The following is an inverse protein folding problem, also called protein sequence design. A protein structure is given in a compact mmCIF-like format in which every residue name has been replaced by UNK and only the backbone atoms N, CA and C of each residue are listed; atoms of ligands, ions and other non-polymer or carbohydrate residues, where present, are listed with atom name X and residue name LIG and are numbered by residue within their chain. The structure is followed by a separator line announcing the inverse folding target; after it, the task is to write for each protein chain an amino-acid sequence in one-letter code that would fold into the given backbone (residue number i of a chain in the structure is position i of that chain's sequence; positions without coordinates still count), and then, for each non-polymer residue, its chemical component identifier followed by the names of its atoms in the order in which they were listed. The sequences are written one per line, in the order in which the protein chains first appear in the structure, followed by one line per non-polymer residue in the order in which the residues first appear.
data_IF_541133464572
#
_entry.id   IF_541133464572
#
_cell.length_a   1.000
_cell.length_b   1.000
_cell.length_c   1.000
_cell.angle_alpha   90.00
_cell.angle_beta   90.00
_cell.angle_gamma   90.00
#
_symmetry.space_group_name_H-M   'P 1'
#
loop_
_entity.id
_entity.type
_entity.pdbx_description
1 polymer ?
#
# COMPACT_ATOMS: atom_id res chain seq x y z
N UNK A 1 -9.53 6.16 -8.36
CA UNK A 1 -8.86 6.10 -9.32
C UNK A 1 -7.13 5.16 -8.78
N UNK A 2 -6.83 4.63 -9.88
CA UNK A 2 -6.20 3.16 -9.70
C UNK A 2 -5.18 3.98 -10.47
N UNK A 3 -3.72 3.73 -9.74
CA UNK A 3 -2.40 3.72 -10.36
C UNK A 3 -1.07 3.08 -9.90
N UNK A 4 -0.77 2.45 -11.07
CA UNK A 4 0.03 1.58 -11.31
C UNK A 4 1.57 1.97 -10.80
N UNK A 5 2.19 1.91 -9.86
CA UNK A 5 3.83 2.92 -9.55
C UNK A 5 4.73 1.62 -9.98
N UNK A 6 4.67 1.16 -9.75
CA UNK A 6 5.97 -0.38 -10.32
C UNK A 6 4.79 -1.49 -10.99
N UNK A 7 5.53 -2.61 -11.57
CA UNK A 7 5.19 -3.83 -11.88
C UNK A 7 4.71 -4.76 -10.80
N UNK A 8 4.70 -4.04 -9.52
CA UNK A 8 4.48 -4.91 -8.23
C UNK A 8 3.82 -4.13 -7.15
N UNK A 9 3.43 -2.93 -7.27
CA UNK A 9 2.95 -1.90 -6.59
C UNK A 9 1.72 -1.03 -7.52
N UNK A 10 0.62 -1.04 -6.93
CA UNK A 10 -0.86 -0.41 -6.97
C UNK A 10 -1.24 0.59 -6.27
N UNK A 11 -1.72 1.78 -6.64
CA UNK A 11 -2.27 2.52 -5.66
C UNK A 11 -4.10 2.12 -6.00
N UNK A 12 -4.57 2.63 -5.09
CA UNK A 12 -5.79 2.58 -5.28
C UNK A 12 -6.82 3.89 -4.58
N UNK A 13 -7.78 4.21 -4.95
CA UNK A 13 -8.18 5.60 -4.57
C UNK A 13 -9.68 5.43 -5.06
N UNK A 14 -9.90 5.99 -3.88
CA UNK A 14 -11.99 6.14 -4.04
C UNK A 14 -12.46 7.17 -3.54
N UNK A 15 -13.05 8.37 -4.07
CA UNK A 15 -13.04 9.63 -3.37
C UNK A 15 -14.86 9.56 -4.34
N UNK A 16 -16.06 10.39 -3.55
CA UNK A 16 -17.30 10.31 -3.69
C UNK A 16 -17.44 12.01 -4.55
N UNK A 17 -16.31 12.86 -4.16
CA UNK A 17 -16.35 14.10 -4.95
C UNK A 17 -15.51 13.88 -6.49
N UNK A 18 -15.10 12.69 -6.51
CA UNK A 18 -13.89 12.58 -7.57
C UNK A 18 -12.47 13.66 -7.58
N UNK A 19 -13.03 14.34 -6.47
CA UNK A 19 -11.20 14.82 -6.22
C UNK A 19 -9.93 13.57 -5.39
N UNK A 20 -9.03 13.79 -5.66
CA UNK A 20 -7.93 12.66 -5.74
C UNK A 20 -6.59 13.70 -4.60
N UNK A 21 -6.07 12.86 -3.52
CA UNK A 21 -4.83 13.98 -3.22
C UNK A 21 -3.69 13.09 -3.38
N UNK A 22 -3.09 14.29 -4.25
CA UNK A 22 -1.63 14.17 -4.48
C UNK A 22 -0.30 14.58 -3.94
N UNK A 23 -0.79 15.85 -2.90
CA UNK A 23 0.18 15.77 -1.80
C UNK A 23 0.78 15.01 -1.21
N UNK A 24 1.67 15.35 -0.77
CA UNK A 24 2.63 14.47 0.40
C UNK A 24 2.20 14.07 1.87
N UNK A 25 1.54 13.23 2.27
CA UNK A 25 0.86 12.87 3.63
C UNK A 25 2.36 12.67 4.67
N UNK A 26 1.94 12.28 5.66
CA UNK A 26 2.79 11.80 6.99
C UNK A 26 3.45 10.34 6.62
N UNK A 27 2.66 9.85 5.99
CA UNK A 27 3.51 8.72 5.53
C UNK A 27 3.69 8.80 4.46
N UNK A 28 3.26 9.07 3.30
CA UNK A 28 3.67 8.92 1.78
C UNK A 28 4.41 10.44 1.38
N UNK A 29 5.78 10.13 1.15
CA UNK A 29 6.97 11.33 0.81
C UNK A 29 6.81 11.15 -0.78
N UNK A 30 6.74 9.95 -1.27
CA UNK A 30 7.05 9.98 -3.05
C UNK A 30 6.44 9.03 -3.55
N UNK A 31 5.58 9.58 -4.91
CA UNK A 31 4.67 8.35 -5.53
C UNK A 31 5.33 8.59 -6.99
N UNK A 32 6.93 8.90 -6.70
CA UNK A 32 7.38 9.16 -8.72
C UNK A 32 7.97 7.55 -8.48
N UNK A 33 8.08 6.45 -9.37
CA UNK A 33 8.84 5.80 -9.59
C UNK A 33 8.75 5.32 -11.11
N UNK A 34 8.72 6.25 -11.95
CA UNK A 34 8.93 6.04 -13.33
C UNK A 34 8.08 5.05 -14.09
N UNK A 35 8.14 4.98 -15.18
CA UNK A 35 7.25 4.31 -16.21
C UNK A 35 7.10 2.67 -16.14
N UNK A 36 6.31 2.02 -16.16
CA UNK A 36 5.84 0.65 -15.83
C UNK A 36 5.61 0.47 -17.09
N UNK A 37 5.90 -0.84 -17.58
CA UNK A 37 5.52 -1.82 -18.72
C UNK A 37 4.37 -2.00 -17.95
N UNK A 38 2.85 -2.38 -18.41
CA UNK A 38 1.61 -3.02 -18.44
C UNK A 38 0.71 -2.94 -19.72
N UNK A 39 0.30 -4.28 -19.21
CA UNK A 39 -1.15 -4.53 -20.75
C UNK A 39 -2.48 -3.91 -19.89
N UNK A 40 -3.54 -3.39 -20.46
CA UNK A 40 -4.83 -3.44 -19.96
C UNK A 40 -5.92 -3.12 -20.81
N UNK A 41 -6.85 -3.48 -20.45
CA UNK A 41 -8.43 -3.55 -21.16
C UNK A 41 -9.28 -2.80 -20.58
N UNK A 42 -9.75 -1.55 -20.99
CA UNK A 42 -10.70 -0.24 -20.25
C UNK A 42 -11.61 -0.80 -21.42
N UNK A 43 -13.43 -0.66 -20.41
CA UNK A 43 -14.18 -0.86 -21.12
C UNK A 43 -15.09 0.37 -20.40
N UNK A 44 -16.40 0.65 -20.81
CA UNK A 44 -17.48 1.55 -19.59
C UNK A 44 -17.85 0.66 -18.39
N UNK A 45 -17.56 -0.24 -18.35
CA UNK A 45 -17.72 -1.16 -17.07
C UNK A 45 -16.97 -1.71 -16.77
N UNK A 46 -15.81 -2.35 -17.15
CA UNK A 46 -14.65 -3.36 -16.20
C UNK A 46 -13.60 -2.85 -16.83
N UNK A 47 -12.35 -2.82 -15.96
CA UNK A 47 -11.00 -2.37 -16.19
C UNK A 47 -10.47 -3.83 -15.25
N UNK A 48 -9.64 -3.65 -16.24
CA UNK A 48 -8.64 -5.44 -16.08
C UNK A 48 -6.95 -4.72 -16.57
N UNK A 49 -6.09 -4.78 -15.61
CA UNK A 49 -4.84 -4.13 -15.07
C UNK A 49 -3.77 -5.37 -14.96
N UNK A 50 -2.74 -5.55 -16.30
CA UNK A 50 -1.91 -7.35 -16.25
C UNK A 50 -0.67 -6.16 -16.16
N UNK A 51 -0.37 -6.56 -15.26
CA UNK A 51 1.60 -6.82 -15.26
C UNK A 51 1.84 -8.00 -14.99
N UNK A 52 3.54 -8.60 -15.34
CA UNK A 52 4.21 -9.58 -14.99
C UNK A 52 3.81 -10.12 -13.84
N UNK A 53 3.60 -9.44 -12.54
CA UNK A 53 3.21 -9.97 -11.35
C UNK A 53 2.01 -9.75 -10.53
N UNK A 54 1.40 -9.15 -11.45
CA UNK A 54 -0.32 -9.43 -10.54
C UNK A 54 -1.33 -9.13 -12.15
N UNK A 55 -2.73 -9.33 -11.78
CA UNK A 55 -3.34 -9.08 -12.75
C UNK A 55 -4.60 -8.48 -11.97
N UNK A 56 -4.98 -7.36 -11.78
CA UNK A 56 -6.02 -6.75 -11.50
C UNK A 56 -7.70 -6.30 -11.97
N UNK A 57 -8.49 -6.67 -11.48
CA UNK A 57 -10.01 -6.90 -12.06
C UNK A 57 -10.78 -5.49 -11.39
N UNK A 58 -11.61 -4.84 -11.82
CA UNK A 58 -12.14 -3.99 -11.36
C UNK A 58 -13.58 -3.76 -12.18
N UNK A 59 -14.59 -3.92 -11.83
CA UNK A 59 -16.16 -3.74 -12.73
C UNK A 59 -16.72 -2.37 -11.98
N UNK A 60 -15.82 -1.17 -12.26
CA UNK A 60 -16.14 0.12 -11.82
C UNK A 60 -16.75 0.21 -11.23
N UNK A 61 -17.21 2.07 -10.32
CA UNK A 61 -18.24 2.23 -9.23
C UNK A 61 -17.75 2.15 -8.01
N UNK A 62 -18.32 1.90 -7.05
CA UNK A 62 -17.41 2.50 -5.60
C UNK A 62 -16.72 0.83 -5.48
N UNK A 63 -15.55 1.43 -4.46
CA UNK A 63 -14.90 -0.69 -4.79
C UNK A 63 -15.70 -1.31 -3.13
N UNK A 64 -16.19 -2.52 -3.55
CA UNK A 64 -16.31 -3.06 -2.70
C UNK A 64 -15.60 -5.00 -3.29
N UNK A 65 -16.05 -5.78 -2.41
CA UNK A 65 -15.66 -7.50 -2.67
C UNK A 65 -15.85 -7.81 -3.83
N UNK A 66 -17.14 -7.34 -4.58
CA UNK A 66 -17.62 -7.84 -5.74
C UNK A 66 -16.84 -7.29 -6.87
N UNK A 67 -16.31 -6.24 -6.94
CA UNK A 67 -16.33 -5.85 -8.33
C UNK A 67 -14.46 -5.17 -8.09
N UNK A 68 -13.58 -5.21 -6.79
CA UNK A 68 -12.45 -5.39 -6.62
C UNK A 68 -11.58 -6.30 -6.59
N UNK A 69 -10.91 -7.03 -7.34
CA UNK A 69 -9.62 -8.07 -6.91
C UNK A 69 -8.48 -8.07 -7.74
N UNK A 70 -7.14 -8.52 -7.17
CA UNK A 70 -6.61 -8.18 -7.42
C UNK A 70 -5.35 -9.68 -6.99
N UNK A 71 -5.02 -10.78 -8.24
CA UNK A 71 -4.59 -11.65 -7.63
C UNK A 71 -3.15 -11.44 -8.69
N UNK A 72 -1.98 -12.31 -7.82
CA UNK A 72 -0.62 -12.42 -7.96
C UNK A 72 -0.45 -13.47 -9.07
N UNK A 73 0.54 -13.29 -10.06
CA UNK A 73 0.52 -13.83 -10.58
C UNK A 73 2.32 -14.70 -10.39
N UNK A 74 2.02 -16.17 -9.94
CA UNK A 74 2.79 -17.29 -9.52
C UNK A 74 2.28 -17.96 -8.48
N UNK A 75 2.30 -19.15 -7.69
CA UNK A 75 2.52 -19.75 -6.98
C UNK A 75 2.71 -19.55 -5.54
N UNK A 76 1.87 -18.76 -4.50
CA UNK A 76 2.67 -17.89 -3.50
C UNK A 76 1.68 -18.75 -2.31
N UNK A 77 0.48 -19.23 -2.56
CA UNK A 77 0.15 -19.62 -1.75
C UNK A 77 -0.59 -21.39 -1.78
N UNK A 78 -0.87 -21.71 -0.86
CA UNK A 78 -1.68 -23.33 -1.64
C UNK A 78 -2.88 -22.67 -2.15
N UNK A 79 -3.68 -21.94 -1.94
CA UNK A 79 -4.71 -21.66 -1.96
C UNK A 79 -4.73 -20.46 -3.20
N UNK A 80 -4.31 -20.06 -3.89
CA UNK A 80 -3.74 -18.74 -4.58
C UNK A 80 -3.63 -17.77 -3.84
N UNK A 81 -3.58 -16.67 -4.60
CA UNK A 81 -3.20 -15.66 -4.66
C UNK A 81 -3.79 -14.05 -4.40
N UNK A 82 -4.87 -14.16 -4.24
CA UNK A 82 -6.09 -13.21 -4.65
C UNK A 82 -6.94 -12.77 -3.81
N UNK A 83 -6.77 -11.52 -3.83
CA UNK A 83 -7.11 -10.83 -2.78
C UNK A 83 -8.56 -9.80 -2.95
N UNK A 84 -9.68 -9.68 -2.30
CA UNK A 84 -10.44 -9.11 -2.88
C UNK A 84 -10.84 -7.65 -1.68
N UNK A 85 -11.05 -6.74 -2.33
CA UNK A 85 -11.14 -5.51 -1.50
C UNK A 85 -12.19 -5.71 -0.50
N UNK A 86 -11.47 -4.93 1.00
CA UNK A 86 -11.65 -5.36 1.79
C UNK A 86 -11.20 -6.48 3.01
N UNK A 87 -10.71 -7.86 2.27
CA UNK A 87 -10.27 -8.94 2.90
C UNK A 87 -9.10 -8.21 3.76
N UNK A 88 -8.82 -8.96 5.07
CA UNK A 88 -8.01 -8.45 5.74
C UNK A 88 -6.50 -9.60 5.41
N UNK A 89 -5.69 -8.88 5.30
CA UNK A 89 -4.27 -9.52 4.61
C UNK A 89 -3.36 -10.06 6.04
N UNK A 90 -2.67 -10.79 6.61
CA UNK A 90 -2.36 -11.62 7.39
C UNK A 90 -1.02 -11.60 7.44
N UNK A 91 -0.02 -10.34 8.09
CA UNK A 91 1.30 -9.86 7.48
C UNK A 91 2.50 -10.41 8.41
N UNK A 92 3.29 -10.48 8.43
CA UNK A 92 4.41 -10.89 9.32
C UNK A 92 4.82 -9.71 10.09
N UNK A 93 3.71 -8.67 10.25
CA UNK A 93 4.02 -7.68 11.48
C UNK A 93 4.76 -6.70 11.14
N UNK A 94 5.28 -5.49 11.75
CA UNK A 94 5.91 -4.92 11.51
C UNK A 94 6.64 -4.75 12.98
N UNK A 95 6.13 -3.50 13.60
CA UNK A 95 7.24 -2.93 15.08
C UNK A 95 5.90 -2.57 16.37
N UNK A 96 6.23 -2.19 16.86
CA UNK A 96 5.58 -1.38 17.93
C UNK A 96 5.88 0.04 18.34
N UNK A 97 5.03 1.46 18.30
CA UNK A 97 5.32 2.27 18.36
C UNK A 97 6.62 2.56 19.29
N UNK A 98 6.13 2.21 20.61
CA UNK A 98 6.41 2.38 22.22
C UNK A 98 6.60 0.77 22.50
N UNK A 99 7.53 0.58 23.44
CA UNK A 99 7.53 0.27 24.71
C UNK A 99 7.73 0.43 26.18
N UNK A 100 6.87 1.88 26.03
CA UNK A 100 6.38 2.24 27.27
C UNK A 100 5.64 1.79 27.67
N UNK A 101 5.64 1.14 29.59
CA UNK A 101 4.63 0.61 30.06
C UNK A 101 4.30 -0.85 29.86
N UNK A 102 4.98 -1.36 28.75
CA UNK A 102 4.95 -2.92 28.69
C UNK A 102 5.71 -3.83 29.47
N UNK A 103 4.65 -4.69 29.84
CA UNK A 103 5.10 -6.19 30.43
C UNK A 103 4.42 -6.69 30.04
N UNK A 104 5.07 -7.43 29.67
CA UNK A 104 5.48 -8.69 28.43
C UNK A 104 4.89 -8.70 27.04
N UNK A 105 4.44 -9.03 26.16
CA UNK A 105 4.09 -9.44 25.44
C UNK A 105 3.61 -8.46 24.58
N UNK A 106 3.28 -7.63 23.46
CA UNK A 106 2.70 -6.91 22.80
C UNK A 106 2.10 -7.03 21.43
N UNK A 107 1.17 -6.13 21.09
CA UNK A 107 0.69 -6.29 20.02
C UNK A 107 1.88 -5.58 19.33
N UNK A 108 1.68 -6.39 17.93
CA UNK A 108 2.75 -5.52 16.52
C UNK A 108 1.89 -5.01 15.85
N UNK A 109 1.94 -3.95 15.28
CA UNK A 109 1.53 -3.42 13.71
C UNK A 109 1.51 -4.23 12.44
N UNK A 110 0.46 -4.28 11.47
CA UNK A 110 1.00 -4.34 10.08
C UNK A 110 1.86 -4.41 9.84
N UNK A 111 2.88 -4.96 8.65
CA UNK A 111 4.20 -5.22 7.92
C UNK A 111 3.55 -4.79 6.86
N UNK A 112 4.66 -4.80 5.68
CA UNK A 112 4.66 -4.63 4.46
C UNK A 112 5.00 -5.96 3.57
N UNK A 113 5.04 -6.87 4.10
CA UNK A 113 5.25 -8.42 3.69
C UNK A 113 4.74 -9.32 4.68
N UNK A 114 3.83 -9.81 3.52
CA UNK A 114 2.96 -11.61 4.09
C UNK A 114 3.79 -13.16 3.76
N UNK A 115 3.59 -14.02 4.05
CA UNK A 115 3.79 -15.44 3.65
C UNK A 115 2.73 -15.28 2.61
N UNK A 116 1.55 -14.95 2.13
CA UNK A 116 0.84 -14.84 0.82
C UNK A 116 1.81 -14.53 -0.05
N UNK A 117 2.44 -13.62 -0.03
CA UNK A 117 3.27 -12.38 -0.63
C UNK A 117 2.62 -10.95 -1.16
N UNK A 118 1.45 -10.82 -0.46
CA UNK A 118 0.88 -9.47 -0.94
C UNK A 118 0.69 -9.20 1.01
N UNK A 119 0.58 -7.70 1.08
CA UNK A 119 0.11 -6.69 1.76
C UNK A 119 -0.27 -5.36 1.54
N UNK A 120 -0.98 -4.64 2.36
CA UNK A 120 -1.55 -3.33 2.24
C UNK A 120 -1.59 -2.47 3.09
N UNK A 121 -1.19 -0.84 2.63
CA UNK A 121 -0.77 0.04 2.76
C UNK A 121 -1.79 1.24 3.33
N UNK A 122 -2.61 1.68 4.39
CA UNK A 122 -4.16 2.49 4.17
C UNK A 122 -3.17 3.71 4.90
N UNK A 123 -3.24 4.50 3.90
CA UNK A 123 -2.89 6.14 4.10
C UNK A 123 -4.57 6.67 4.08
N UNK A 124 -5.42 6.65 3.87
CA UNK A 124 -7.00 6.94 3.79
C UNK A 124 -6.59 7.94 4.92
N UNK A 125 -6.54 7.46 6.29
CA UNK A 125 -6.59 8.53 7.21
C UNK A 125 -5.55 9.41 7.25
N UNK A 126 -4.22 9.41 6.72
CA UNK A 126 -2.84 10.03 7.00
C UNK A 126 -2.95 11.86 6.67
N UNK A 127 -3.02 12.51 7.39
CA UNK A 127 -2.49 13.69 7.43
C UNK A 127 -1.45 14.59 6.14
N UNK A 128 -2.44 15.03 5.60
CA UNK A 128 -1.60 16.00 4.17
C UNK A 128 -0.80 16.72 4.75
N UNK A 129 0.07 17.27 3.95
CA UNK A 129 1.34 17.97 4.44
C UNK A 129 0.96 19.52 3.26
N UNK A 130 0.45 20.10 3.63
CA UNK A 130 0.72 21.97 3.38
C UNK A 130 1.20 22.65 3.89
N UNK A 131 2.28 23.45 2.75
CA UNK A 131 2.79 24.45 2.78
C UNK A 131 2.88 26.02 3.46
N UNK A 132 1.62 26.11 3.83
CA UNK A 132 1.23 27.09 4.37
C UNK A 132 0.68 26.95 5.72
N UNK A 133 0.02 25.74 6.13
CA UNK A 133 -0.81 25.38 7.19
C UNK A 133 -0.15 24.08 8.16
N UNK A 134 0.81 23.77 7.54
CA UNK A 134 1.87 22.47 7.48
C UNK A 134 0.71 21.13 7.65
N UNK A 135 0.66 20.14 8.68
CA UNK A 135 -0.25 18.85 8.66
C UNK A 135 -1.81 19.62 8.77
N UNK A 136 -2.87 19.07 7.56
CA UNK A 136 -3.81 18.99 7.97
C UNK A 136 -4.42 17.90 7.70
N UNK A 137 -6.12 17.96 8.10
CA UNK A 137 -6.23 16.74 8.03
C UNK A 137 -6.89 16.34 6.29
N UNK A 138 -7.23 14.60 6.01
CA UNK A 138 -7.92 14.52 4.88
C UNK A 138 -9.16 14.56 4.93
N UNK A 139 -9.74 15.12 3.44
CA UNK A 139 -11.16 14.63 3.70
C UNK A 139 -11.21 12.90 4.02
N UNK A 140 -12.57 12.70 3.93
CA UNK A 140 -13.04 11.39 4.16
C UNK A 140 -12.71 10.44 2.56
N UNK A 141 -11.77 9.56 1.96
CA UNK A 141 -11.31 8.78 1.03
C UNK A 141 -10.67 7.99 1.11
N UNK A 142 -10.65 6.80 0.30
CA UNK A 142 -10.00 5.52 0.40
C UNK A 142 -8.26 5.96 -0.26
N UNK A 143 -7.37 5.63 0.12
CA UNK A 143 -6.18 5.55 -0.42
C UNK A 143 -5.33 4.68 -0.10
N UNK A 144 -5.02 3.48 -0.72
CA UNK A 144 -4.83 1.95 -0.13
C UNK A 144 -3.51 2.07 -0.93
N UNK A 145 -2.27 1.08 -0.61
CA UNK A 145 -1.35 0.83 -1.43
C UNK A 145 -0.94 -0.68 -1.31
N UNK A 146 -1.28 -1.42 -2.55
CA UNK A 146 -1.10 -3.13 -2.48
C UNK A 146 0.02 -3.00 -2.84
N UNK A 147 0.61 -4.25 -2.10
CA UNK A 147 1.84 -4.65 -2.41
C UNK A 147 1.61 -5.67 -3.17
N UNK A 148 2.28 -6.41 -4.20
CA UNK A 148 2.08 -7.70 -5.01
C UNK A 148 3.77 -8.04 -5.17
N UNK A 149 4.41 -8.24 -4.15
CA UNK A 149 5.86 -8.38 -4.15
C UNK A 149 5.68 -10.12 -4.20
N UNK A 150 5.02 -10.86 -3.73
CA UNK A 150 5.08 -12.51 -3.91
C UNK A 150 6.22 -12.62 -2.75
N UNK A 151 7.37 -13.00 -2.55
CA UNK A 151 8.47 -13.67 -1.59
C UNK A 151 9.38 -12.03 -1.72
N UNK A 152 9.53 -11.88 -2.73
CA UNK A 152 10.76 -10.69 -3.10
C UNK A 152 10.53 -9.32 -1.66
N UNK A 153 10.96 -9.82 -0.27
CA UNK A 153 10.53 -8.86 0.52
C UNK A 153 11.24 -7.90 0.59
N UNK A 154 12.68 -7.93 -0.11
CA UNK A 154 13.51 -6.90 -0.02
C UNK A 154 13.36 -5.68 -1.33
N UNK A 155 13.01 -6.25 -2.38
CA UNK A 155 11.94 -5.73 -3.27
C UNK A 155 10.69 -4.52 -2.35
N UNK A 156 9.88 -5.27 -1.64
CA UNK A 156 8.41 -4.66 -1.10
C UNK A 156 9.59 -3.78 -0.11
N UNK A 157 10.44 -4.09 1.08
CA UNK A 157 11.40 -3.13 1.64
C UNK A 157 11.51 -2.59 0.71
N UNK A 158 12.03 -2.17 -0.43
CA UNK A 158 13.05 -0.81 -0.52
C UNK A 158 11.72 -0.13 -1.75
N UNK A 159 10.66 -0.73 -2.31
CA UNK A 159 9.70 0.31 -3.39
C UNK A 159 8.96 0.70 -1.42
N UNK A 160 8.99 0.46 -0.26
CA UNK A 160 8.06 1.08 0.86
C UNK A 160 9.09 2.41 0.82
N UNK A 161 10.38 2.20 1.46
CA UNK A 161 11.05 3.35 1.75
C UNK A 161 11.37 4.14 0.63
N UNK A 162 11.23 4.01 -0.44
CA UNK A 162 10.98 5.01 -1.86
C UNK A 162 10.03 6.19 -1.82
N UNK A 163 8.49 5.06 -1.17
CA UNK A 163 7.86 5.75 -1.46
C UNK A 163 7.40 6.29 0.16
N UNK A 164 7.60 5.80 1.20
CA UNK A 164 7.57 6.55 2.81
C UNK A 164 8.84 7.72 3.10
N UNK A 165 10.07 7.70 2.50
CA UNK A 165 11.23 8.22 2.72
C UNK A 165 12.17 7.18 3.40
N UNK A 166 13.33 7.23 3.56
CA UNK A 166 14.40 6.24 4.33
C UNK A 166 14.63 6.65 5.88
N UNK A 167 14.35 6.02 6.69
CA UNK A 167 14.47 5.97 7.96
C UNK A 167 15.82 6.89 8.39
N UNK A 168 15.31 7.78 9.12
CA UNK A 168 17.10 8.06 9.49
C UNK A 168 18.20 7.72 9.97
N UNK A 169 19.24 7.93 10.47
CA UNK A 169 19.86 7.42 10.66
C UNK A 169 19.81 8.16 12.18
N UNK A 170 20.07 7.15 13.28
CA UNK A 170 20.34 7.73 14.77
C UNK A 170 21.59 8.19 14.72
N UNK A 171 21.41 8.96 15.79
CA UNK A 171 23.06 9.63 15.97
C UNK A 171 23.56 8.31 16.96
N UNK A 172 24.86 7.85 17.09
CA UNK A 172 25.37 7.39 18.03
C UNK A 172 24.83 6.93 19.40
N UNK A 173 25.33 8.14 20.05
CA UNK A 173 24.09 8.15 21.37
C UNK A 173 22.79 7.61 21.63
N UNK A 174 21.95 7.55 20.84
CA UNK A 174 20.66 7.44 20.61
C UNK A 174 20.38 6.21 20.91
N UNK A 175 21.62 5.55 20.91
CA UNK A 175 21.66 3.83 20.56
C UNK A 175 21.95 3.04 22.02
N UNK A 176 22.17 3.79 23.00
CA UNK A 176 22.47 3.22 24.07
C UNK A 176 23.60 3.42 24.73
N UNK A 177 24.40 2.96 25.69
CA UNK A 177 25.44 2.45 25.97
C UNK A 177 26.66 1.51 24.98
#
# INVERSE_FOLDING_TARGET
RISVLTDKLVRLEYSQTGSFEDRTTQLIYNRDFGQVSLDYIETSNVLDIMTDYFHLHFNKGEFNAENLFIELKGNFAVYGSRWYFGESIETLKGTARTLDEADGAIPLEDGIISRSGIALLDDSQGFIWDEQSGYIERENQIDLYFFAYGHDYRGAIRDFYHLTGSTPLLPRYALGN
#
